data_IF_325478821511
#
_entry.id   IF_325478821511
#
_cell.length_a   1.000
_cell.length_b   1.000
_cell.length_c   1.000
_cell.angle_alpha   90.00
_cell.angle_beta   90.00
_cell.angle_gamma   90.00
#
_symmetry.space_group_name_H-M   'P 1'
#
loop_
_entity.id
_entity.type
_entity.pdbx_description
1 polymer ?
#
# COMPACT_ATOMS: atom_id res chain seq x y z
N UNK A 1 -17.26 -9.08 -23.49
CA UNK A 1 -16.60 -8.35 -22.03
C UNK A 1 -15.03 -7.68 -22.27
N UNK A 2 -14.87 -6.55 -21.61
CA UNK A 2 -13.63 -5.94 -21.74
C UNK A 2 -12.73 -5.66 -20.45
N UNK A 3 -12.57 -7.20 -19.94
CA UNK A 3 -12.11 -7.27 -18.78
C UNK A 3 -10.98 -5.74 -18.05
N UNK A 4 -10.37 -5.86 -19.12
CA UNK A 4 -9.05 -4.54 -19.05
C UNK A 4 -9.74 -2.66 -18.83
N UNK A 5 -10.69 -2.67 -19.57
CA UNK A 5 -11.56 -1.94 -19.10
C UNK A 5 -12.26 -1.41 -17.36
N UNK A 6 -12.70 -2.32 -17.40
CA UNK A 6 -12.99 -2.96 -15.93
C UNK A 6 -11.95 -2.41 -14.56
N UNK A 7 -11.06 -3.14 -15.11
CA UNK A 7 -9.94 -3.35 -14.09
C UNK A 7 -9.44 -1.43 -14.33
N UNK A 8 -9.20 -1.21 -15.36
CA UNK A 8 -9.07 0.59 -15.53
C UNK A 8 -10.03 1.21 -14.57
N UNK A 9 -11.21 1.21 -14.88
CA UNK A 9 -12.17 1.78 -14.10
C UNK A 9 -12.00 1.70 -12.74
N UNK A 10 -11.83 -0.01 -12.28
CA UNK A 10 -11.46 0.02 -11.01
C UNK A 10 -10.53 0.70 -10.37
N UNK A 11 -9.24 1.43 -10.97
CA UNK A 11 -8.01 2.04 -10.94
C UNK A 11 -8.49 2.90 -10.94
N UNK A 12 -9.33 3.94 -12.27
CA UNK A 12 -9.10 5.39 -11.60
C UNK A 12 -10.39 6.04 -10.77
N UNK A 13 -11.39 4.74 -10.21
CA UNK A 13 -12.10 5.08 -8.87
C UNK A 13 -10.97 5.09 -7.64
N UNK A 14 -10.56 4.04 -7.78
CA UNK A 14 -10.04 4.30 -6.15
C UNK A 14 -8.94 4.96 -6.23
N UNK A 15 -8.11 5.34 -7.43
CA UNK A 15 -7.08 6.26 -7.84
C UNK A 15 -6.86 7.73 -7.15
N UNK A 16 -8.25 7.96 -8.14
CA UNK A 16 -8.27 9.25 -8.70
C UNK A 16 -10.02 10.20 -8.70
N UNK A 17 -10.88 9.39 -9.41
CA UNK A 17 -12.40 10.31 -8.97
C UNK A 17 -12.85 10.15 -7.96
N UNK A 18 -12.95 8.95 -6.96
CA UNK A 18 -13.21 8.77 -5.70
C UNK A 18 -13.12 9.81 -4.69
N UNK A 19 -11.37 10.11 -4.32
CA UNK A 19 -10.66 10.61 -3.79
C UNK A 19 -10.73 11.72 -4.20
N UNK A 20 -10.68 12.61 -5.50
CA UNK A 20 -11.21 14.19 -5.58
C UNK A 20 -12.34 14.26 -5.34
N UNK A 21 -13.32 13.71 -5.72
CA UNK A 21 -14.87 13.67 -5.47
C UNK A 21 -15.02 13.90 -3.62
N UNK A 22 -14.14 13.07 -3.52
CA UNK A 22 -14.41 13.33 -1.43
C UNK A 22 -13.71 14.35 -1.36
N UNK A 23 -12.69 14.78 -1.71
CA UNK A 23 -11.60 15.79 -0.96
C UNK A 23 -12.33 17.49 -1.20
N UNK A 24 -12.69 17.59 -2.79
CA UNK A 24 -13.53 18.68 -2.81
C UNK A 24 -15.42 18.74 -2.13
N UNK A 25 -16.07 17.59 -2.35
CA UNK A 25 -17.27 17.99 -1.77
C UNK A 25 -17.37 17.53 0.08
N UNK A 26 -16.32 16.90 0.66
CA UNK A 26 -16.62 16.28 1.72
C UNK A 26 -17.52 14.95 2.26
N UNK A 27 -17.88 14.38 0.80
CA UNK A 27 -18.84 13.71 0.34
C UNK A 27 -18.21 11.88 0.78
N UNK A 28 -18.25 11.03 1.96
CA UNK A 28 -17.89 9.96 2.11
C UNK A 28 -18.41 8.97 1.09
N UNK A 29 -19.07 9.18 1.06
CA UNK A 29 -20.40 8.19 0.22
C UNK A 29 -19.75 8.15 -1.51
N UNK A 30 -19.10 8.61 -1.70
CA UNK A 30 -18.26 8.09 -2.95
C UNK A 30 -17.26 6.82 -2.68
N UNK A 31 -16.63 6.81 -1.58
CA UNK A 31 -15.83 5.15 -1.12
C UNK A 31 -16.39 4.47 -1.50
N UNK A 32 -17.79 4.21 -1.27
CA UNK A 32 -18.69 3.12 -1.87
C UNK A 32 -18.53 3.01 -3.53
N UNK A 33 -18.61 3.84 -4.53
CA UNK A 33 -17.76 3.02 -5.57
C UNK A 33 -17.17 2.17 -5.89
N UNK A 34 -15.53 2.22 -5.29
CA UNK A 34 -14.73 1.30 -5.50
C UNK A 34 -15.17 -0.41 -5.34
N UNK A 35 -15.71 -0.11 -4.04
CA UNK A 35 -16.16 -1.25 -3.30
C UNK A 35 -17.53 -2.27 -4.45
N UNK A 36 -18.33 -1.71 -4.53
CA UNK A 36 -19.20 -1.77 -5.81
C UNK A 36 -18.83 -2.96 -6.97
N UNK A 37 -17.65 -1.82 -7.11
CA UNK A 37 -17.52 -2.40 -8.80
C UNK A 37 -16.23 -3.50 -8.88
N UNK A 38 -15.55 -3.71 -7.21
CA UNK A 38 -14.70 -4.56 -6.83
C UNK A 38 -15.97 -6.06 -6.94
N UNK A 39 -17.01 -6.05 -6.48
CA UNK A 39 -17.88 -6.83 -6.41
C UNK A 39 -18.55 -7.51 -7.85
N UNK A 40 -18.47 -5.82 -8.36
CA UNK A 40 -19.79 -6.46 -9.57
C UNK A 40 -18.41 -7.57 -10.40
N UNK A 41 -16.56 -6.77 -10.28
CA UNK A 41 -15.86 -7.51 -10.73
C UNK A 41 -15.98 -8.68 -10.81
N UNK A 42 -15.97 -9.30 -9.47
CA UNK A 42 -16.21 -10.88 -9.05
C UNK A 42 -17.28 -11.16 -9.68
N UNK A 43 -18.51 -10.58 -9.66
CA UNK A 43 -19.65 -11.55 -10.54
C UNK A 43 -20.01 -11.46 -12.36
N UNK A 44 -19.14 -10.37 -12.33
CA UNK A 44 -19.06 -10.53 -13.85
C UNK A 44 -17.58 -11.35 -14.16
N UNK A 45 -16.87 -11.99 -13.19
CA UNK A 45 -15.87 -13.21 -13.74
C UNK A 45 -16.56 -14.22 -14.59
N UNK A 46 -17.79 -14.70 -14.12
CA UNK A 46 -18.10 -16.01 -14.59
C UNK A 46 -18.99 -15.94 -16.11
N UNK A 47 -19.03 -14.55 -16.43
CA UNK A 47 -19.50 -13.97 -17.61
C UNK A 47 -18.29 -13.86 -18.80
N UNK A 48 -17.10 -14.16 -18.39
CA UNK A 48 -16.18 -13.76 -18.95
C UNK A 48 -16.21 -14.73 -20.17
N UNK A 49 -15.68 -14.32 -21.55
CA UNK A 49 -15.70 -15.43 -22.19
C UNK A 49 -14.46 -16.43 -22.70
N UNK A 50 -14.05 -16.18 -22.41
CA UNK A 50 -12.18 -15.99 -22.28
C UNK A 50 -11.75 -16.46 -20.81
N UNK A 51 -12.20 -17.19 -20.17
CA UNK A 51 -12.19 -17.48 -18.69
C UNK A 51 -11.29 -18.64 -18.56
N UNK A 52 -9.67 -18.51 -18.09
CA UNK A 52 -9.13 -19.45 -17.78
C UNK A 52 -8.33 -19.32 -16.89
N UNK A 53 -8.46 -19.87 -15.82
CA UNK A 53 -7.38 -19.66 -14.45
C UNK A 53 -6.25 -19.82 -14.77
N UNK A 54 -5.17 -18.69 -13.70
CA UNK A 54 -4.30 -18.93 -14.11
C UNK A 54 -3.85 -20.44 -13.29
N UNK A 55 -2.86 -21.00 -13.94
CA UNK A 55 -2.10 -22.19 -13.53
C UNK A 55 -0.59 -22.13 -12.64
N UNK A 56 -0.95 -22.15 -11.40
CA UNK A 56 0.49 -22.05 -10.39
C UNK A 56 0.52 -22.79 -9.79
N UNK A 57 1.75 -22.77 -9.44
CA UNK A 57 1.88 -23.81 -8.17
C UNK A 57 1.15 -23.05 -6.50
N UNK A 58 0.87 -23.78 -6.15
CA UNK A 58 0.31 -23.57 -4.74
C UNK A 58 -1.41 -22.41 -4.90
N UNK A 59 -1.96 -22.50 -5.61
CA UNK A 59 -3.03 -22.16 -6.49
C UNK A 59 -4.21 -21.97 -5.26
N UNK A 60 -4.13 -23.12 -4.94
CA UNK A 60 -5.10 -24.25 -3.86
C UNK A 60 -5.16 -23.58 -2.62
N UNK A 61 -3.63 -23.59 -2.47
CA UNK A 61 -3.48 -23.42 -0.89
C UNK A 61 -3.40 -21.63 -0.82
N UNK A 62 -3.55 -20.49 -2.26
CA UNK A 62 -3.48 -19.48 -1.97
C UNK A 62 -5.21 -19.21 -1.89
N UNK A 63 -5.58 -19.75 -2.34
CA UNK A 63 -7.92 -19.44 -2.49
C UNK A 63 -7.71 -19.92 -1.27
N UNK A 64 -7.38 -20.94 -1.06
CA UNK A 64 -7.71 -21.87 0.51
C UNK A 64 -7.63 -20.71 1.96
N UNK A 65 -6.73 -20.33 1.80
CA UNK A 65 -5.77 -19.13 2.83
C UNK A 65 -6.35 -18.20 2.57
N UNK A 66 -6.76 -17.49 1.92
CA UNK A 66 -7.81 -16.26 1.18
C UNK A 66 -9.30 -16.66 1.67
N UNK A 67 -9.71 -17.85 1.23
CA UNK A 67 -11.31 -17.78 1.97
C UNK A 67 -11.60 -18.45 3.21
N UNK A 68 -10.46 -18.88 3.75
CA UNK A 68 -10.39 -19.20 5.19
C UNK A 68 -10.36 -17.81 5.65
N UNK A 69 -9.64 -16.62 5.64
CA UNK A 69 -9.77 -15.39 5.91
C UNK A 69 -10.85 -14.26 5.65
N UNK A 70 -11.00 -14.46 4.87
CA UNK A 70 -12.95 -14.11 4.42
C UNK A 70 -14.33 -15.01 5.32
N UNK A 71 -14.29 -16.23 5.63
CA UNK A 71 -14.91 -16.91 6.06
C UNK A 71 -14.99 -16.37 7.74
N UNK A 72 -13.73 -16.50 7.92
CA UNK A 72 -13.19 -15.85 9.44
C UNK A 72 -13.78 -14.23 10.22
N UNK A 73 -13.07 -13.50 9.26
CA UNK A 73 -13.67 -12.43 9.12
C UNK A 73 -15.11 -11.92 9.08
N UNK A 74 -15.88 -12.60 8.03
CA UNK A 74 -17.03 -11.98 7.70
C UNK A 74 -18.11 -13.12 8.84
N UNK A 75 -18.17 -14.84 8.81
CA UNK A 75 -18.55 -15.08 9.93
C UNK A 75 -18.31 -14.72 11.49
N UNK A 76 -17.17 -14.17 11.97
CA UNK A 76 -16.76 -13.78 13.41
C UNK A 76 -17.54 -12.57 13.23
N UNK A 77 -17.58 -11.09 12.22
CA UNK A 77 -18.67 -9.95 12.72
C UNK A 77 -19.71 -10.48 12.65
N UNK A 78 -20.80 -11.48 11.58
CA UNK A 78 -21.66 -11.48 11.59
C UNK A 78 -22.13 -12.31 12.81
N UNK A 79 -21.85 -12.88 13.39
CA UNK A 79 -22.41 -13.65 14.98
C UNK A 79 -22.33 -12.48 16.04
N UNK A 80 -21.16 -11.79 16.07
CA UNK A 80 -20.75 -10.69 17.29
C UNK A 80 -21.47 -9.55 17.36
N UNK A 81 -21.57 -8.85 15.46
CA UNK A 81 -22.04 -7.67 15.63
C UNK A 81 -23.39 -7.47 14.76
N UNK A 82 -23.86 -9.07 13.74
CA UNK A 82 -25.21 -8.54 13.20
C UNK A 82 -24.39 -8.48 11.73
N UNK A 83 -25.57 -8.08 10.49
CA UNK A 83 -25.17 -7.80 9.24
C UNK A 83 -25.21 -6.49 8.58
N UNK A 84 -25.35 -5.39 9.37
CA UNK A 84 -25.01 -3.91 8.81
C UNK A 84 -23.84 -3.77 9.16
N UNK A 85 -23.10 -4.19 10.28
CA UNK A 85 -21.51 -4.25 10.50
C UNK A 85 -20.83 -4.79 9.23
N UNK A 86 -21.05 -6.63 9.45
CA UNK A 86 -20.43 -6.73 8.65
C UNK A 86 -20.21 -5.98 7.11
N UNK A 87 -21.23 -5.51 6.25
CA UNK A 87 -21.06 -4.88 5.34
C UNK A 87 -20.40 -3.88 5.17
N UNK A 88 -20.74 -3.07 6.82
CA UNK A 88 -19.51 -1.73 7.20
C UNK A 88 -17.94 -2.16 7.01
N UNK A 89 -18.04 -3.03 7.74
CA UNK A 89 -16.67 -3.63 7.68
C UNK A 89 -15.71 -3.98 6.78
N UNK A 90 -16.63 -4.98 6.06
CA UNK A 90 -16.17 -5.54 4.76
C UNK A 90 -15.70 -4.72 4.03
N UNK A 91 -16.72 -3.47 3.32
CA UNK A 91 -16.48 -2.64 2.76
C UNK A 91 -15.39 -1.60 2.80
N UNK A 92 -15.18 -1.29 4.34
CA UNK A 92 -14.10 -0.92 5.00
C UNK A 92 -12.23 -1.32 4.43
N UNK A 93 -12.71 -2.52 4.74
CA UNK A 93 -11.34 -2.87 5.19
C UNK A 93 -11.08 -4.30 4.45
N UNK A 94 -11.82 -5.18 3.51
CA UNK A 94 -11.14 -6.63 2.53
C UNK A 94 -12.29 -6.04 1.87
N UNK A 95 -12.81 -5.29 1.31
CA UNK A 95 -13.60 -5.10 -0.24
C UNK A 95 -12.78 -5.18 -1.16
N UNK A 96 -11.64 -4.72 -1.18
CA UNK A 96 -10.53 -4.37 -3.16
C UNK A 96 -9.42 -5.90 -2.50
N UNK A 97 -9.59 -6.36 -1.51
CA UNK A 97 -9.13 -8.15 -1.70
C UNK A 97 -9.37 -8.81 -2.76
N UNK A 98 -10.71 -8.84 -3.25
CA UNK A 98 -11.87 -9.46 -4.24
C UNK A 98 -11.22 -9.46 -5.10
N UNK A 99 -9.80 -8.21 -5.82
CA UNK A 99 -9.30 -7.86 -6.71
C UNK A 99 -8.26 -9.47 -6.80
N UNK A 100 -7.95 -10.05 -6.25
CA UNK A 100 -6.92 -10.67 -5.76
C UNK A 100 -7.60 -11.66 -6.33
N UNK A 101 -8.65 -12.67 -5.67
CA UNK A 101 -9.06 -14.03 -6.21
C UNK A 101 -9.33 -13.64 -7.67
N UNK A 102 -9.92 -12.51 -8.48
CA UNK A 102 -10.49 -12.37 -9.51
C UNK A 102 -9.44 -12.52 -10.62
N UNK A 103 -8.39 -11.88 -10.38
CA UNK A 103 -6.62 -11.90 -10.90
C UNK A 103 -6.66 -13.14 -11.17
N UNK A 104 -6.29 -13.96 -9.83
CA UNK A 104 -6.13 -15.47 -9.63
C UNK A 104 -6.45 -16.56 -10.65
N UNK A 105 -8.05 -15.97 -10.94
CA UNK A 105 -8.93 -16.62 -11.55
C UNK A 105 -9.04 -16.59 -12.72
N UNK A 106 -8.20 -15.15 -13.82
CA UNK A 106 -7.64 -15.07 -14.80
C UNK A 106 -8.84 -13.80 -15.05
N UNK A 107 -9.22 -12.78 -14.46
CA UNK A 107 -9.85 -11.96 -15.23
C UNK A 107 -9.06 -11.16 -16.11
N UNK A 108 -7.72 -10.78 -15.41
CA UNK A 108 -6.64 -10.17 -16.38
C UNK A 108 -6.00 -10.96 -17.39
N UNK A 109 -5.15 -10.68 -18.25
CA UNK A 109 -4.22 -11.07 -18.82
C UNK A 109 -2.86 -9.91 -18.90
N UNK A 110 -1.73 -10.83 -19.22
CA UNK A 110 -0.80 -9.93 -19.37
C UNK A 110 -0.43 -8.58 -20.05
N UNK A 111 -1.19 -8.42 -21.55
CA UNK A 111 -1.14 -7.49 -22.39
C UNK A 111 -2.11 -6.45 -21.92
N UNK A 112 -3.23 -6.93 -20.51
CA UNK A 112 -3.96 -5.67 -19.95
C UNK A 112 -3.65 -5.18 -18.86
N UNK A 113 -2.49 -6.46 -17.86
CA UNK A 113 -1.82 -5.78 -17.01
C UNK A 113 -1.05 -4.46 -17.50
N UNK A 114 -0.13 -4.78 -18.45
CA UNK A 114 0.48 -3.81 -19.22
C UNK A 114 -0.37 -1.94 -19.25
N UNK A 115 -1.66 -2.44 -19.80
CA UNK A 115 -2.16 -1.04 -20.22
C UNK A 115 -2.24 -0.53 -19.46
N UNK A 116 -3.18 -1.61 -18.16
CA UNK A 116 -3.30 -0.85 -16.58
C UNK A 116 -1.85 -0.23 -15.90
N UNK A 117 -0.66 -0.54 -16.25
CA UNK A 117 0.48 -0.01 -15.63
C UNK A 117 0.74 1.34 -16.22
N UNK A 118 0.05 1.47 -17.39
CA UNK A 118 0.46 3.06 -18.51
C UNK A 118 -0.42 3.59 -17.47
N UNK A 119 -1.83 3.23 -17.26
CA UNK A 119 -2.18 4.50 -16.79
C UNK A 119 -2.00 4.57 -15.14
N UNK A 120 -1.43 3.97 -14.48
CA UNK A 120 -0.87 3.97 -13.21
C UNK A 120 0.19 5.09 -13.75
N UNK A 121 1.09 5.43 -14.49
CA UNK A 121 2.13 6.20 -14.99
C UNK A 121 1.13 7.48 -15.07
N UNK A 122 -0.04 7.56 -15.84
CA UNK A 122 -0.87 8.80 -15.77
C UNK A 122 -1.48 9.18 -14.64
N UNK A 123 -1.70 8.63 -13.90
CA UNK A 123 -1.99 9.12 -12.61
C UNK A 123 -0.90 9.25 -11.89
N UNK A 124 0.72 8.85 -11.92
CA UNK A 124 1.23 9.68 -11.45
C UNK A 124 1.64 11.12 -11.73
N UNK A 125 1.75 11.51 -13.08
CA UNK A 125 1.78 12.73 -13.59
C UNK A 125 0.96 13.85 -13.48
N UNK A 126 -0.47 13.24 -12.82
CA UNK A 126 -1.56 14.14 -12.08
C UNK A 126 -1.37 14.34 -11.17
N UNK A 127 -0.22 13.95 -10.20
CA UNK A 127 -0.31 13.96 -8.70
C UNK A 127 0.59 15.06 -8.54
N UNK A 128 1.55 15.68 -9.56
CA UNK A 128 2.26 16.71 -9.58
C UNK A 128 1.55 18.03 -9.73
N UNK A 129 0.73 18.19 -10.37
CA UNK A 129 -0.14 19.93 -10.42
C UNK A 129 -1.22 19.49 -8.89
N UNK A 130 -1.68 18.45 -8.98
CA UNK A 130 -2.60 18.44 -7.37
C UNK A 130 -1.41 18.18 -6.17
N UNK A 131 -0.33 17.67 -6.02
CA UNK A 131 0.34 17.97 -4.73
C UNK A 131 0.82 19.64 -4.88
N UNK A 132 1.41 20.13 -6.06
CA UNK A 132 1.94 21.42 -5.73
C UNK A 132 0.65 22.34 -5.96
N UNK A 133 -0.57 22.31 -6.25
CA UNK A 133 -1.71 22.89 -5.78
C UNK A 133 -1.81 22.80 -4.00
N UNK A 134 -1.94 21.79 -3.41
CA UNK A 134 -1.84 21.95 -2.17
C UNK A 134 -0.89 22.16 -1.13
N UNK A 135 0.12 22.13 -1.65
CA UNK A 135 1.15 22.48 -0.85
C UNK A 135 0.90 24.55 -0.95
N UNK A 136 0.71 24.87 -2.38
CA UNK A 136 0.63 26.58 -2.19
C UNK A 136 -0.53 27.27 -1.92
N UNK A 137 -1.72 26.15 -1.97
CA UNK A 137 -3.21 26.86 -1.90
C UNK A 137 -3.46 26.29 -0.25
N UNK A 138 -3.70 25.06 -0.44
CA UNK A 138 -4.23 24.40 0.85
C UNK A 138 -3.49 24.59 2.19
N UNK A 139 -2.41 24.11 1.96
CA UNK A 139 -1.37 24.04 3.32
C UNK A 139 -0.94 25.54 4.01
N UNK A 140 -0.90 26.61 2.91
CA UNK A 140 -1.24 27.84 3.69
C UNK A 140 -2.48 28.14 4.42
N UNK A 141 -3.82 27.60 3.94
CA UNK A 141 -5.16 27.80 4.43
C UNK A 141 -4.99 27.40 5.79
N UNK A 142 -4.81 25.93 5.58
CA UNK A 142 -4.97 25.25 6.74
C UNK A 142 -4.32 26.05 7.84
N UNK A 143 -2.31 26.39 7.70
CA UNK A 143 -1.67 26.33 8.94
C UNK A 143 -2.43 27.92 9.30
N UNK A 144 -3.06 28.98 8.17
CA UNK A 144 -3.72 29.99 8.82
C UNK A 144 -4.56 30.18 9.83
N UNK A 145 -5.48 28.76 9.56
CA UNK A 145 -6.85 28.73 10.25
C UNK A 145 -6.68 28.15 11.73
N UNK A 146 -5.73 26.75 11.87
CA UNK A 146 -5.36 25.85 12.93
C UNK A 146 -4.12 26.65 13.24
N UNK A 147 -3.31 26.54 13.12
CA UNK A 147 -1.76 27.16 13.30
C UNK A 147 -0.72 26.00 12.76
N UNK A 148 0.31 26.24 12.60
CA UNK A 148 1.64 25.45 12.16
C UNK A 148 1.89 24.04 12.41
N UNK A 149 1.13 23.53 13.47
CA UNK A 149 1.12 22.58 13.91
C UNK A 149 0.21 21.30 12.81
N UNK A 150 -0.77 21.92 12.07
CA UNK A 150 -1.76 21.57 11.33
C UNK A 150 -1.29 21.63 9.86
N UNK A 151 -0.12 21.85 9.67
CA UNK A 151 0.75 21.74 8.10
C UNK A 151 0.72 20.16 7.81
N UNK A 152 1.17 19.93 8.61
CA UNK A 152 1.37 17.97 8.36
C UNK A 152 -0.30 17.29 7.68
N UNK A 153 -0.15 16.25 6.77
CA UNK A 153 -1.30 15.84 6.53
C UNK A 153 -1.99 16.18 5.54
N UNK A 154 -1.54 17.20 5.03
CA UNK A 154 -2.74 18.07 4.10
C UNK A 154 -2.33 17.61 2.81
N UNK A 155 -1.34 16.83 2.58
CA UNK A 155 -1.08 16.97 1.01
C UNK A 155 -1.05 15.44 0.71
N UNK A 156 -1.91 15.24 -0.03
CA UNK A 156 -3.01 13.49 -0.54
C UNK A 156 -2.98 13.42 -1.68
N UNK A 157 -2.11 14.11 -2.69
CA UNK A 157 -2.70 14.19 -3.94
C UNK A 157 -4.56 14.13 -4.18
N UNK A 158 -4.39 13.11 -5.52
CA UNK A 158 -5.97 12.71 -5.85
C UNK A 158 -6.15 11.69 -4.87
N UNK A 159 -6.06 11.17 -3.88
CA UNK A 159 -6.30 10.11 -2.72
C UNK A 159 -7.50 10.14 -1.76
N UNK A 160 -8.21 11.07 -1.82
CA UNK A 160 -8.74 11.86 -0.76
C UNK A 160 -8.81 12.08 0.45
N UNK A 161 -9.50 12.48 1.42
CA UNK A 161 -9.34 12.80 2.68
C UNK A 161 -9.92 14.42 3.16
N UNK A 162 -9.73 14.89 4.32
CA UNK A 162 -10.36 16.10 4.25
C UNK A 162 -9.70 17.44 4.59
N UNK A 163 -9.29 18.31 3.19
CA UNK A 163 -8.36 19.09 3.29
C UNK A 163 -8.15 20.37 4.71
N UNK A 164 -8.95 19.98 5.64
CA UNK A 164 -8.99 21.01 7.10
C UNK A 164 -9.11 19.89 8.12
N UNK A 165 -8.12 18.15 7.75
CA UNK A 165 -8.28 18.00 9.13
C UNK A 165 -7.80 16.13 8.28
N UNK A 166 -6.83 15.44 8.41
CA UNK A 166 -5.95 14.79 8.30
C UNK A 166 -6.32 13.86 6.91
N UNK A 167 -5.35 13.45 6.40
CA UNK A 167 -5.78 12.85 4.93
C UNK A 167 -4.94 11.70 4.47
N UNK A 168 -4.41 11.48 3.66
CA UNK A 168 -4.10 9.99 2.88
C UNK A 168 -3.11 10.33 2.71
N UNK A 169 -2.22 11.22 2.85
CA UNK A 169 -0.60 11.32 2.59
C UNK A 169 -0.23 9.88 2.82
N UNK A 170 -0.05 9.00 3.53
CA UNK A 170 0.70 7.62 3.70
C UNK A 170 0.38 6.96 2.22
N UNK A 171 -0.83 6.86 1.95
CA UNK A 171 -1.10 6.10 0.56
C UNK A 171 -0.26 6.92 -0.63
N UNK A 172 -0.32 8.30 -0.76
CA UNK A 172 0.55 9.06 -1.70
C UNK A 172 1.77 8.73 -1.91
N UNK A 173 2.24 7.98 -0.45
CA UNK A 173 4.52 7.86 -0.71
C UNK A 173 4.19 6.60 -0.79
N UNK A 174 3.17 5.65 -0.58
CA UNK A 174 2.83 4.36 -1.20
C UNK A 174 3.32 4.48 -2.86
N UNK A 175 2.20 5.18 -3.36
CA UNK A 175 2.38 5.24 -4.50
C UNK A 175 3.10 5.63 -5.31
N UNK A 176 3.87 6.87 -5.03
CA UNK A 176 5.39 7.30 -5.02
C UNK A 176 6.49 6.05 -4.79
N UNK A 177 5.98 4.93 -3.66
CA UNK A 177 7.18 3.77 -3.50
C UNK A 177 7.41 3.01 -4.92
N UNK A 178 5.82 2.92 -5.35
CA UNK A 178 6.02 1.58 -6.01
C UNK A 178 6.15 2.20 -7.58
N UNK A 179 5.76 3.51 -7.73
CA UNK A 179 6.03 4.05 -9.30
C UNK A 179 7.97 4.47 -9.11
N UNK A 180 9.00 4.99 -8.14
CA UNK A 180 10.18 4.67 -8.17
C UNK A 180 10.41 3.31 -8.24
N UNK A 181 9.87 1.94 -7.81
CA UNK A 181 10.41 0.62 -7.66
C UNK A 181 10.03 0.29 -9.32
N UNK A 182 9.04 0.22 -10.15
CA UNK A 182 9.26 0.29 -11.30
C UNK A 182 10.32 0.98 -12.12
N UNK A 183 10.21 2.12 -11.69
CA UNK A 183 11.24 3.10 -13.13
C UNK A 183 12.41 2.66 -12.59
N UNK A 184 12.84 2.26 -11.18
CA UNK A 184 14.19 1.51 -11.79
C UNK A 184 14.14 0.19 -12.13
N UNK A 185 13.23 -0.45 -11.96
CA UNK A 185 13.57 -1.99 -12.59
C UNK A 185 13.29 -2.01 -13.91
N UNK A 186 12.41 -0.88 -14.91
CA UNK A 186 12.52 -0.52 -15.89
C UNK A 186 13.75 -0.12 -16.75
N UNK A 187 14.85 0.71 -16.20
CA UNK A 187 15.90 1.16 -16.01
C UNK A 187 16.86 0.28 -15.83
N UNK A 188 17.18 -0.79 -15.02
CA UNK A 188 17.88 -1.97 -15.14
C UNK A 188 18.15 -3.01 -16.29
N UNK A 189 16.60 -2.86 -17.14
CA UNK A 189 16.28 -3.45 -17.89
C UNK A 189 16.76 -3.16 -19.13
N UNK A 190 17.21 -1.78 -19.37
CA UNK A 190 17.49 -0.83 -20.05
C UNK A 190 15.86 -0.40 -21.17
N UNK A 191 14.90 -0.44 -20.31
CA UNK A 191 13.69 0.40 -21.17
C UNK A 191 13.72 1.35 -21.13
N UNK A 192 14.23 2.40 -20.07
CA UNK A 192 14.32 3.79 -19.89
C UNK A 192 15.70 3.98 -19.94
N UNK A 193 15.39 5.66 -20.31
CA UNK A 193 17.03 6.77 -19.79
C UNK A 193 17.43 6.84 -18.59
N UNK A 194 18.56 7.27 -18.29
CA UNK A 194 18.90 7.29 -17.51
C UNK A 194 17.89 8.55 -16.77
N UNK A 195 17.93 9.81 -17.80
CA UNK A 195 17.32 10.67 -17.24
C UNK A 195 15.62 10.26 -17.03
N UNK A 196 15.43 9.61 -17.58
CA UNK A 196 13.41 9.41 -17.15
C UNK A 196 13.78 8.97 -15.88
N UNK A 197 14.49 7.79 -15.75
CA UNK A 197 14.51 7.22 -14.46
C UNK A 197 15.09 8.05 -12.93
N UNK A 198 15.58 8.98 -13.15
CA UNK A 198 16.37 10.09 -12.73
C UNK A 198 15.28 10.86 -11.80
N UNK A 199 14.11 11.64 -13.43
CA UNK A 199 13.54 12.49 -13.26
C UNK A 199 11.93 11.75 -11.85
N UNK A 200 11.81 10.59 -12.15
CA UNK A 200 10.34 9.43 -11.58
C UNK A 200 10.86 9.47 -9.62
N UNK A 201 12.62 9.63 -10.05
CA UNK A 201 12.78 8.87 -8.94
C UNK A 201 13.00 10.61 -7.94
N UNK A 202 13.33 11.31 -8.29
CA UNK A 202 13.65 12.51 -7.97
C UNK A 202 12.10 13.15 -7.69
N UNK A 203 11.06 13.02 -8.77
CA UNK A 203 9.97 13.90 -8.11
C UNK A 203 9.07 13.10 -7.45
N UNK A 204 8.95 11.84 -7.71
CA UNK A 204 7.87 11.07 -6.54
C UNK A 204 9.02 11.23 -5.01
N UNK A 205 9.99 10.85 -4.81
CA UNK A 205 10.66 11.35 -3.87
C UNK A 205 10.36 12.81 -3.22
N UNK A 206 10.20 14.03 -3.90
CA UNK A 206 9.80 15.23 -3.49
C UNK A 206 8.59 14.93 -3.42
N UNK A 207 7.25 14.40 -3.39
CA UNK A 207 6.61 14.54 -2.98
C UNK A 207 6.21 13.68 -1.81
N UNK A 208 7.10 12.56 -1.48
CA UNK A 208 7.18 12.14 -0.26
C UNK A 208 7.20 12.95 0.92
N UNK A 209 8.29 14.12 0.10
CA UNK A 209 9.01 15.31 1.42
C UNK A 209 7.81 15.80 1.48
N UNK A 210 7.17 16.84 0.36
CA UNK A 210 6.24 17.21 0.52
C UNK A 210 5.32 17.17 1.56
N UNK A 211 4.69 15.67 1.12
CA UNK A 211 3.54 15.24 1.89
C UNK A 211 4.40 14.86 3.60
N UNK A 212 5.62 14.81 3.90
CA UNK A 212 6.22 14.35 5.16
C UNK A 212 5.98 12.93 5.52
N UNK A 213 6.07 11.84 4.60
CA UNK A 213 5.54 10.23 4.61
C UNK A 213 6.96 9.61 5.07
N UNK A 214 7.46 10.00 6.25
CA UNK A 214 8.35 9.52 6.83
C UNK A 214 9.15 7.87 6.47
N UNK A 215 8.10 6.79 6.94
CA UNK A 215 8.39 5.59 6.64
C UNK A 215 8.65 5.38 5.11
N UNK A 216 8.00 6.00 4.11
CA UNK A 216 8.31 5.78 2.69
C UNK A 216 9.66 6.35 2.45
N UNK A 217 10.33 7.86 2.99
CA UNK A 217 11.46 8.15 2.61
C UNK A 217 12.65 7.11 3.36
N UNK A 218 12.18 6.97 4.47
CA UNK A 218 13.33 5.78 5.20
C UNK A 218 13.75 4.44 4.40
N UNK A 219 12.06 3.88 4.10
CA UNK A 219 12.27 2.67 2.83
C UNK A 219 12.46 2.51 1.98
N UNK A 220 12.67 3.65 1.21
CA UNK A 220 12.60 3.69 -0.15
C UNK A 220 14.29 3.39 -0.28
N UNK A 221 15.33 3.68 0.49
CA UNK A 221 16.71 3.67 0.17
C UNK A 221 17.05 1.77 -0.19
N UNK A 222 16.32 1.35 0.72
CA UNK A 222 16.46 -0.23 0.96
C UNK A 222 15.62 -1.11 0.14
N UNK A 223 14.49 -0.52 -0.63
CA UNK A 223 13.84 -1.06 -1.46
C UNK A 223 14.47 -1.01 -3.05
N UNK A 224 14.71 0.57 -2.90
CA UNK A 224 15.59 0.49 -4.24
C UNK A 224 16.61 -0.42 -4.48
N UNK A 225 17.13 -0.65 -3.77
CA UNK A 225 18.54 -1.43 -3.37
C UNK A 225 18.53 -2.73 -3.57
N UNK A 226 17.03 -3.23 -2.99
CA UNK A 226 16.73 -4.51 -3.44
C UNK A 226 16.35 -4.92 -4.42
N UNK A 227 15.23 -4.09 -5.33
CA UNK A 227 15.09 -4.35 -6.84
C UNK A 227 16.23 -4.48 -7.73
N UNK A 228 17.58 -3.84 -7.32
CA UNK A 228 18.42 -3.55 -8.32
C UNK A 228 19.30 -4.43 -8.07
N UNK A 229 19.12 -5.45 -6.68
CA UNK A 229 20.23 -6.61 -6.43
C UNK A 229 19.25 -7.30 -6.63
N UNK A 230 17.64 -7.29 -6.79
CA UNK A 230 17.39 -8.97 -6.63
C UNK A 230 17.14 -9.93 -7.86
N UNK A 231 17.13 -11.05 -8.15
CA UNK A 231 17.03 -11.73 -9.29
C UNK A 231 16.08 -11.38 -10.53
N UNK A 232 15.83 -11.43 -11.44
CA UNK A 232 14.87 -11.12 -13.04
C UNK A 232 14.15 -12.33 -13.40
N UNK A 233 13.27 -12.29 -13.82
CA UNK A 233 13.03 -13.28 -15.20
C UNK A 233 13.75 -13.72 -16.43
N UNK A 234 14.57 -12.08 -16.62
CA UNK A 234 15.31 -12.61 -17.58
C UNK A 234 16.83 -12.77 -17.26
N UNK A 235 17.13 -13.55 -17.92
CA UNK A 235 18.78 -13.97 -18.04
C UNK A 235 19.83 -12.82 -18.58
N UNK A 236 20.84 -13.09 -18.41
CA UNK A 236 22.38 -11.88 -19.21
C UNK A 236 21.71 -10.57 -18.49
N UNK A 237 21.06 -10.18 -17.45
CA UNK A 237 21.05 -8.95 -17.06
C UNK A 237 22.35 -8.40 -16.17
N UNK A 238 23.02 -7.37 -16.66
CA UNK A 238 24.67 -7.10 -16.32
C UNK A 238 24.92 -7.21 -14.95
N UNK A 239 25.63 -8.05 -14.62
CA UNK A 239 26.49 -8.23 -13.70
C UNK A 239 26.78 -6.92 -12.89
N UNK A 240 26.58 -6.62 -11.13
CA UNK A 240 27.03 -5.54 -10.72
C UNK A 240 28.54 -5.46 -10.24
N UNK A 241 28.58 -4.09 -10.91
CA UNK A 241 29.94 -3.03 -10.14
C UNK A 241 30.17 -2.73 -9.35
N UNK A 242 30.53 -3.46 -8.32
CA UNK A 242 30.98 -2.92 -6.95
C UNK A 242 31.01 -1.06 -6.61
N UNK A 243 31.92 -0.76 -7.65
CA UNK A 243 32.08 1.07 -7.79
C UNK A 243 30.65 1.70 -8.00
N UNK A 244 29.39 1.33 -8.78
CA UNK A 244 28.64 1.51 -9.14
C UNK A 244 27.54 1.04 -8.00
N UNK A 245 27.45 0.26 -7.23
CA UNK A 245 26.71 -0.16 -5.77
C UNK A 245 27.14 0.89 -4.72
N UNK A 246 27.97 1.01 -4.54
CA UNK A 246 28.51 1.69 -3.66
C UNK A 246 28.18 3.53 -4.12
N UNK A 247 28.64 3.84 -5.38
CA UNK A 247 27.95 5.25 -5.96
C UNK A 247 26.34 5.61 -5.30
N UNK A 248 25.48 4.73 -5.97
CA UNK A 248 24.18 5.15 -5.70
C UNK A 248 23.46 4.46 -4.17
N UNK A 249 24.58 3.35 -3.01
CA UNK A 249 24.20 3.75 -1.68
C UNK A 249 24.89 5.09 -1.56
N UNK A 250 25.59 5.71 -2.10
CA UNK A 250 26.20 7.16 -1.49
C UNK A 250 25.54 8.01 -1.58
N UNK A 251 24.66 7.97 -3.21
CA UNK A 251 23.56 9.09 -3.85
C UNK A 251 22.51 8.72 -2.90
N UNK A 252 21.67 7.77 -2.18
CA UNK A 252 20.33 7.34 -1.09
C UNK A 252 20.89 7.75 -0.12
N UNK A 253 22.02 7.50 0.33
CA UNK A 253 22.39 8.23 1.70
C UNK A 253 22.37 9.47 1.36
N UNK A 254 22.93 10.57 0.25
CA UNK A 254 22.66 11.83 0.74
C UNK A 254 21.51 11.94 0.57
N UNK A 255 20.29 11.81 -0.38
CA UNK A 255 18.82 12.09 -0.83
C UNK A 255 17.95 11.81 0.68
N UNK A 256 18.22 10.81 1.38
CA UNK A 256 17.89 10.64 2.45
C UNK A 256 18.53 11.89 3.44
N UNK A 257 19.71 11.78 3.66
CA UNK A 257 20.17 13.15 4.50
C UNK A 257 19.37 14.58 4.76
N UNK A 258 19.27 14.96 3.21
CA UNK A 258 18.69 16.16 2.55
C UNK A 258 17.41 15.85 2.92
N UNK A 259 16.41 15.18 2.61
CA UNK A 259 15.27 14.99 3.40
C UNK A 259 14.71 15.15 4.63
N UNK A 260 16.05 14.36 5.53
CA UNK A 260 15.52 14.44 6.77
C UNK A 260 15.78 15.91 7.32
N UNK A 261 17.02 16.56 6.95
CA UNK A 261 17.45 18.13 6.74
C UNK A 261 16.61 19.00 6.54
N UNK A 262 15.03 18.67 5.61
CA UNK A 262 14.30 19.76 5.13
C UNK A 262 13.14 19.36 6.01
N UNK A 263 12.92 18.25 6.35
CA UNK A 263 12.26 17.63 7.49
C UNK A 263 12.58 18.33 8.91
N UNK A 264 13.14 18.26 9.24
CA UNK A 264 13.73 18.58 10.20
C UNK A 264 13.93 20.09 10.20
N UNK A 265 14.48 20.97 9.02
CA UNK A 265 13.66 22.39 9.22
C UNK A 265 12.44 22.89 9.35
N UNK A 266 11.59 21.94 8.62
CA UNK A 266 10.32 22.09 8.89
C UNK A 266 9.48 21.82 10.29
N UNK A 267 9.80 21.16 10.81
CA UNK A 267 9.80 20.92 12.38
C UNK A 267 10.02 22.29 13.35
N UNK A 268 11.20 22.35 12.81
CA UNK A 268 12.36 23.37 13.81
C UNK A 268 10.96 24.82 13.62
N UNK A 269 10.64 25.06 12.57
CA UNK A 269 10.11 26.19 12.53
C UNK A 269 8.16 26.05 12.71
N UNK A 270 8.02 24.88 13.11
CA UNK A 270 6.87 24.50 13.88
C UNK A 270 6.82 24.75 15.37
N UNK A 271 8.02 24.50 15.56
CA UNK A 271 8.31 24.71 17.38
C UNK A 271 9.23 25.58 17.71
N UNK A 272 9.21 27.24 16.82
CA UNK A 272 9.03 28.28 17.35
C UNK A 272 9.03 28.45 18.82
N UNK A 273 10.32 28.72 19.71
CA UNK A 273 9.60 28.40 20.96
C UNK A 273 10.59 27.81 22.06
N UNK A 274 10.28 26.20 21.76
CA UNK A 274 11.35 25.50 21.94
C UNK A 274 12.56 25.73 22.22
N UNK A 275 13.26 26.64 22.44
CA UNK A 275 14.31 27.39 22.56
C UNK A 275 15.92 27.09 22.69
N UNK A 276 16.41 25.61 22.31
CA UNK A 276 17.72 24.92 22.86
C UNK A 276 17.90 24.24 22.07
N UNK A 277 17.10 22.96 21.64
CA UNK A 277 17.64 22.04 20.88
C UNK A 277 17.47 22.22 19.22
N UNK A 278 18.56 21.48 18.92
CA UNK A 278 18.73 21.35 16.99
C UNK A 278 17.30 21.23 16.64
N UNK A 279 17.42 21.30 15.34
CA UNK A 279 15.95 20.99 13.91
C UNK A 279 16.32 19.58 14.33
N UNK A 280 17.71 18.95 14.55
CA UNK A 280 17.44 17.26 14.11
C UNK A 280 17.22 16.79 15.09
N UNK A 281 17.72 17.37 16.52
CA UNK A 281 16.81 16.64 17.47
C UNK A 281 15.35 16.71 17.71
N UNK A 282 14.38 17.23 17.48
CA UNK A 282 13.56 17.45 17.26
C UNK A 282 12.95 16.78 16.56
N UNK A 283 13.10 16.71 15.23
CA UNK A 283 12.99 15.15 14.91
C UNK A 283 13.51 14.11 15.23
N UNK A 284 14.58 13.60 15.81
CA UNK A 284 14.36 12.59 16.31
C UNK A 284 13.10 12.34 17.39
N UNK A 285 13.10 13.11 18.40
CA UNK A 285 12.61 13.01 18.90
C UNK A 285 10.84 13.32 18.76
N UNK A 286 10.39 13.60 17.52
CA UNK A 286 9.16 13.30 17.07
C UNK A 286 8.98 12.16 16.05
N UNK A 287 9.94 10.98 16.43
CA UNK A 287 10.22 9.73 16.22
C UNK A 287 9.84 8.55 17.46
N UNK A 288 10.05 9.59 18.65
CA UNK A 288 9.91 8.81 19.81
C UNK A 288 8.58 7.86 20.33
N UNK A 289 6.98 8.38 19.24
CA UNK A 289 6.58 8.02 19.87
C UNK A 289 6.13 6.55 19.07
N UNK A 290 7.23 6.23 17.99
CA UNK A 290 6.74 4.94 17.66
C UNK A 290 7.25 4.16 18.29
N UNK A 291 8.47 4.06 18.77
CA UNK A 291 9.49 3.27 19.83
C UNK A 291 8.60 3.14 21.20
N UNK A 292 7.91 4.59 21.87
CA UNK A 292 7.49 4.62 23.23
C UNK A 292 6.34 3.40 23.56
N UNK A 293 6.96 2.12 24.34
CA UNK A 293 5.25 1.05 24.85
C UNK A 293 4.58 2.02 25.57
N UNK A 294 4.39 2.99 25.49
CA UNK A 294 3.21 3.41 26.94
C UNK A 294 2.98 4.70 26.53
N UNK A 295 3.08 5.16 24.85
CA UNK A 295 2.62 6.36 24.24
C UNK A 295 1.17 6.53 24.14
N UNK A 296 0.83 7.66 24.62
CA UNK A 296 -0.91 7.90 24.10
C UNK A 296 -1.10 9.22 23.94
N UNK A 297 -1.64 9.53 23.14
CA UNK A 297 -1.91 11.11 22.42
C UNK A 297 -2.92 11.70 23.31
N UNK A 298 -2.96 12.22 24.26
CA UNK A 298 -3.68 12.98 25.44
C UNK A 298 -4.62 13.99 24.62
N UNK A 299 -4.31 14.56 23.32
CA UNK A 299 -6.00 15.28 22.82
C UNK A 299 -6.49 14.12 22.10
N UNK A 300 -6.00 12.74 21.34
CA UNK A 300 -7.18 11.97 20.28
C UNK A 300 -7.12 11.22 21.16
N UNK A 301 -6.38 10.25 22.13
CA UNK A 301 -6.34 8.69 22.20
C UNK A 301 -5.49 8.02 21.33
N UNK A 302 -5.40 8.60 20.79
CA UNK A 302 -3.87 7.63 19.58
C UNK A 302 -2.87 6.94 20.25
N UNK A 303 -2.81 5.51 20.08
CA UNK A 303 -2.00 4.83 21.01
C UNK A 303 -1.04 5.14 19.69
N UNK A 304 0.39 4.93 20.47
CA UNK A 304 1.86 4.84 19.82
C UNK A 304 2.00 3.23 19.08
N UNK A 305 3.10 3.11 18.12
CA UNK A 305 3.08 2.06 17.26
C UNK A 305 2.90 0.78 17.65
N UNK A 306 4.08 1.11 18.62
CA UNK A 306 4.52 -0.12 19.78
C UNK A 306 3.89 -0.66 20.87
N UNK A 307 3.16 0.91 21.39
CA UNK A 307 1.97 0.84 22.51
C UNK A 307 0.69 -0.05 21.89
N UNK A 308 0.03 0.30 20.99
CA UNK A 308 -0.86 -0.89 20.16
C UNK A 308 -0.83 -2.25 20.59
N UNK A 309 0.20 -2.76 20.22
CA UNK A 309 0.51 -3.90 20.35
C UNK A 309 0.74 -4.47 21.62
N UNK A 310 1.81 -3.78 22.78
CA UNK A 310 1.34 -3.97 23.78
C UNK A 310 -0.06 -3.92 24.52
N UNK A 311 -0.56 -3.18 24.43
CA UNK A 311 -2.40 -3.08 24.95
C UNK A 311 -2.99 -4.09 24.20
N UNK A 312 -2.98 -4.06 22.87
CA UNK A 312 -3.50 -5.39 22.84
C UNK A 312 -3.23 -7.01 23.45
N UNK A 313 -1.89 -7.06 23.29
CA UNK A 313 -1.13 -8.49 24.39
C UNK A 313 -1.61 -7.96 26.04
N UNK A 314 -1.88 -7.25 26.59
CA UNK A 314 -2.44 -7.02 27.93
C UNK A 314 -4.02 -7.13 27.64
N UNK A 315 -4.74 -7.17 26.65
CA UNK A 315 -6.56 -6.76 26.82
C UNK A 315 -7.34 -7.76 25.51
N UNK A 316 -6.52 -8.01 25.32
CA UNK A 316 -6.82 -9.00 23.64
C UNK A 316 -7.94 -9.82 24.05
N UNK A 317 -7.77 -10.60 25.44
CA UNK A 317 -8.96 -11.24 25.77
C UNK A 317 -9.90 -11.01 26.49
N UNK A 318 -9.82 -9.69 26.84
CA UNK A 318 -10.92 -8.95 27.51
C UNK A 318 -12.76 -9.60 27.53
N UNK A 319 -12.73 -10.44 26.39
CA UNK A 319 -14.06 -11.02 26.38
C UNK A 319 -13.70 -12.27 26.56
N UNK A 320 -12.70 -12.96 26.54
CA UNK A 320 -12.15 -14.21 26.73
C UNK A 320 -11.21 -14.97 25.16
N UNK A 321 -10.76 -16.39 25.68
CA UNK A 321 -9.71 -16.46 24.75
C UNK A 321 -10.20 -16.71 23.48
N UNK A 322 -11.51 -17.01 22.65
CA UNK A 322 -12.20 -16.75 21.78
C UNK A 322 -11.72 -15.71 20.69
N UNK A 323 -11.78 -13.85 21.82
CA UNK A 323 -11.93 -13.07 20.97
C UNK A 323 -10.44 -12.69 20.82
N UNK A 324 -9.32 -13.28 21.78
CA UNK A 324 -7.87 -13.22 21.26
C UNK A 324 -7.38 -14.13 19.78
N UNK A 325 -7.85 -15.08 20.03
CA UNK A 325 -8.06 -16.13 18.80
C UNK A 325 -8.54 -15.73 17.33
N UNK A 326 -9.81 -15.24 17.76
CA UNK A 326 -10.49 -14.94 16.29
C UNK A 326 -11.04 -13.82 16.58
N UNK A 327 -10.73 -12.67 17.02
CA UNK A 327 -11.19 -11.04 16.99
C UNK A 327 -12.38 -11.01 17.12
N UNK A 328 -12.42 -9.43 17.45
CA UNK A 328 -14.38 -8.68 18.18
C UNK A 328 -14.74 -8.85 16.53
N UNK A 329 -14.51 -9.16 15.08
CA UNK A 329 -15.05 -8.90 14.12
C UNK A 329 -14.84 -7.68 13.69
N UNK A 330 -14.75 -7.40 12.08
CA UNK A 330 -14.53 -5.86 11.32
C UNK A 330 -14.74 -4.92 11.89
N UNK A 331 -14.95 -3.49 11.88
CA UNK A 331 -14.82 -2.38 11.99
C UNK A 331 -15.07 -2.20 13.64
N UNK A 332 -14.13 -3.18 14.20
CA UNK A 332 -14.78 -3.14 15.74
C UNK A 332 -13.59 -1.50 16.54
N UNK A 333 -12.67 -1.48 15.50
CA UNK A 333 -11.67 -0.93 16.01
C UNK A 333 -11.49 0.85 15.26
N UNK A 334 -12.44 0.78 14.08
CA UNK A 334 -12.29 1.37 13.49
C UNK A 334 -13.40 3.10 13.74
N UNK A 335 -12.46 3.94 14.27
CA UNK A 335 -13.21 5.51 14.50
C UNK A 335 -13.45 6.34 13.69
N UNK A 336 -13.12 6.09 12.15
CA UNK A 336 -13.66 7.02 11.15
C UNK A 336 -15.03 6.29 10.07
N UNK A 337 -15.11 4.95 10.78
CA UNK A 337 -16.40 4.62 10.20
C UNK A 337 -18.06 5.37 10.52
N UNK A 338 -18.83 5.56 9.41
CA UNK A 338 -20.19 5.62 9.80
C UNK A 338 -20.71 4.83 10.85
N UNK A 339 -20.48 3.90 11.48
CA UNK A 339 -20.86 3.04 12.34
C UNK A 339 -19.12 2.73 13.23
N UNK A 340 -18.63 3.99 14.15
CA UNK A 340 -17.51 3.81 14.86
C UNK A 340 -17.47 2.46 15.73
N UNK A 341 -16.35 1.93 15.68
CA UNK A 341 -16.23 0.26 16.33
C UNK A 341 -16.35 0.91 17.88
N UNK A 342 -16.60 -0.09 18.62
CA UNK A 342 -17.40 -0.28 20.15
C UNK A 342 -16.28 -0.25 20.82
N UNK A 343 -14.77 -0.99 20.45
CA UNK A 343 -13.69 -1.11 21.51
C UNK A 343 -13.14 0.03 21.47
N UNK A 344 -13.28 1.74 20.69
CA UNK A 344 -12.58 2.35 21.45
C UNK A 344 -12.98 3.00 22.47
N UNK A 345 -14.66 3.18 22.62
CA UNK A 345 -15.36 4.20 23.42
C UNK A 345 -15.00 2.67 24.71
N UNK A 346 -15.23 1.63 24.63
CA UNK A 346 -14.60 0.41 25.82
C UNK A 346 -13.48 0.91 26.59
N UNK A 347 -12.42 1.14 25.61
CA UNK A 347 -10.96 1.29 26.30
C UNK A 347 -10.69 2.58 26.35
N UNK A 348 -11.62 3.61 25.98
CA UNK A 348 -11.53 5.07 26.06
C UNK A 348 -10.30 5.56 25.15
N UNK A 349 -9.64 4.91 23.87
CA UNK A 349 -8.43 5.10 23.32
C UNK A 349 -8.32 4.54 22.08
N UNK A 350 -7.81 5.25 20.93
CA UNK A 350 -7.70 4.69 19.41
C UNK A 350 -6.96 3.66 19.15
N UNK A 351 -7.72 2.26 18.89
CA UNK A 351 -6.80 1.07 18.38
C UNK A 351 -6.49 0.83 17.29
N UNK A 352 -6.96 1.66 16.09
CA UNK A 352 -6.77 1.35 14.71
C UNK A 352 -5.60 2.20 14.38
N UNK A 353 -4.50 2.31 15.13
CA UNK A 353 -3.59 3.22 14.49
C UNK A 353 -2.37 2.76 13.98
N UNK A 354 -2.32 1.26 14.13
CA UNK A 354 -1.67 0.45 12.94
C UNK A 354 -2.13 -0.64 12.22
N UNK A 355 -2.41 -1.12 11.04
CA UNK A 355 -3.03 -2.25 10.32
C UNK A 355 -2.85 -3.88 11.23
N UNK A 356 -1.34 -3.98 11.97
CA UNK A 356 -1.45 -5.24 12.60
C UNK A 356 -2.51 -5.22 13.83
N UNK A 357 -2.40 -3.99 14.34
CA UNK A 357 -3.53 -3.80 15.42
C UNK A 357 -5.07 -4.05 14.99
N UNK A 358 -5.65 -3.46 13.70
CA UNK A 358 -6.51 -3.50 13.32
C UNK A 358 -6.29 -5.25 12.99
N UNK A 359 -5.93 -5.84 12.44
CA UNK A 359 -5.99 -7.61 12.07
C UNK A 359 -6.19 -8.29 13.42
N UNK A 360 -5.09 -7.90 14.13
CA UNK A 360 -5.01 -8.32 15.88
C UNK A 360 -6.93 -8.52 16.58
N UNK A 361 -6.98 -7.11 17.12
CA UNK A 361 -8.38 -6.75 17.43
C UNK A 361 -9.67 -7.69 16.54
N UNK A 362 -9.33 -7.32 15.41
CA UNK A 362 -11.15 -7.57 14.61
C UNK A 362 -10.58 -9.05 13.70
N UNK A 363 -9.63 -9.93 13.61
CA UNK A 363 -9.78 -11.09 12.79
C UNK A 363 -8.89 -11.54 13.99
N UNK A 364 -8.30 -11.84 15.20
CA UNK A 364 -7.49 -12.28 15.91
C UNK A 364 -6.50 -12.91 15.63
N UNK A 365 -5.39 -13.39 16.59
CA UNK A 365 -4.40 -14.44 16.21
C UNK A 365 -4.49 -14.82 14.81
N UNK A 366 -5.19 -15.46 15.23
CA UNK A 366 -5.68 -16.43 13.68
C UNK A 366 -5.42 -16.17 12.70
N UNK A 367 -6.51 -15.09 12.12
CA UNK A 367 -6.71 -14.36 11.07
C UNK A 367 -5.60 -13.31 10.60
N UNK A 368 -4.84 -12.76 11.52
CA UNK A 368 -3.60 -12.19 11.32
C UNK A 368 -2.95 -13.31 10.95
N UNK A 369 -2.07 -14.32 11.29
CA UNK A 369 -1.43 -15.63 10.84
C UNK A 369 -1.76 -15.46 9.92
N UNK A 370 -3.47 -16.19 9.03
CA UNK A 370 -3.76 -16.37 8.11
C UNK A 370 -3.33 -15.00 6.82
N UNK A 371 -3.62 -13.91 7.35
CA UNK A 371 -3.43 -12.45 6.45
C UNK A 371 -2.08 -12.54 6.39
N UNK A 372 -0.87 -12.84 7.26
CA UNK A 372 0.92 -12.71 6.66
C UNK A 372 0.90 -14.04 6.42
N UNK A 373 0.23 -14.78 6.65
CA UNK A 373 1.02 -16.83 5.59
C UNK A 373 0.35 -16.24 3.78
N UNK A 374 -0.91 -15.95 3.79
CA UNK A 374 -1.00 -15.66 2.73
C UNK A 374 0.02 -14.41 1.89
N UNK A 375 0.08 -13.26 1.97
CA UNK A 375 0.89 -12.10 1.44
C UNK A 375 2.27 -12.78 1.26
N UNK A 376 2.85 -13.96 2.65
CA UNK A 376 4.71 -14.34 2.22
C UNK A 376 4.41 -15.64 1.23
N UNK A 377 2.88 -16.32 1.37
CA UNK A 377 3.18 -16.96 0.14
C UNK A 377 2.97 -16.56 -0.87
N UNK A 378 2.47 -15.14 -1.69
CA UNK A 378 2.09 -14.95 -2.83
C UNK A 378 3.32 -14.10 -2.69
N UNK A 379 4.36 -13.38 -2.24
CA UNK A 379 5.95 -13.11 -2.22
C UNK A 379 6.72 -14.12 -2.77
N UNK A 380 6.55 -14.96 -2.51
CA UNK A 380 7.48 -16.49 -2.33
C UNK A 380 6.57 -17.12 -3.95
N UNK A 381 5.90 -17.56 -3.70
CA UNK A 381 4.91 -18.07 -5.14
C UNK A 381 5.77 -17.32 -6.66
N UNK A 382 5.85 -15.59 -6.50
CA UNK A 382 6.55 -14.49 -7.20
C UNK A 382 7.40 -14.96 -7.41
N UNK A 383 8.17 -15.26 -6.69
CA UNK A 383 9.81 -14.57 -6.60
C UNK A 383 10.43 -14.74 -7.73
N UNK A 384 11.25 -13.72 -8.52
CA UNK A 384 11.93 -14.03 -10.02
C UNK A 384 12.88 -14.74 -9.91
N UNK A 385 13.02 -15.91 -10.91
CA UNK A 385 14.31 -16.68 -11.00
C UNK A 385 14.62 -16.35 -12.49
N UNK A 386 15.89 -16.36 -12.68
CA UNK A 386 16.74 -15.60 -14.26
C UNK A 386 15.98 -17.43 -15.02
N UNK A 387 14.99 -17.36 -15.95
CA UNK A 387 14.75 -18.18 -16.79
C UNK A 387 14.07 -18.18 -17.91
N UNK A 388 14.17 -16.74 -18.45
CA UNK A 388 14.30 -16.49 -19.91
C UNK A 388 15.12 -15.80 -20.60
N UNK A 389 15.51 -16.14 -21.94
CA UNK A 389 16.81 -15.41 -22.62
C UNK A 389 16.20 -14.68 -23.36
N UNK A 390 16.85 -12.90 -22.69
CA UNK A 390 16.59 -11.90 -23.63
C UNK A 390 16.46 -11.70 -25.10
N UNK A 391 17.32 -12.43 -25.71
CA UNK A 391 17.47 -12.54 -27.05
C UNK A 391 15.98 -13.11 -27.69
N UNK A 392 15.27 -13.95 -27.02
CA UNK A 392 13.87 -14.81 -27.57
C UNK A 392 12.37 -13.59 -27.06
N UNK A 393 12.37 -12.92 -26.29
CA UNK A 393 11.46 -11.88 -25.65
C UNK A 393 11.49 -10.86 -26.39
N UNK A 394 10.40 -10.24 -27.01
CA UNK A 394 9.63 -8.93 -26.94
C UNK A 394 9.96 -7.90 -26.10
N UNK A 395 10.31 -7.11 -27.02
CA UNK A 395 10.31 -5.58 -25.95
C UNK A 395 9.42 -5.49 -24.91
N UNK A 396 7.87 -5.69 -25.35
CA UNK A 396 6.76 -5.52 -24.80
C UNK A 396 6.88 -6.69 -23.05
N UNK A 397 7.05 -7.92 -23.66
CA UNK A 397 7.59 -8.82 -22.56
C UNK A 397 8.57 -8.53 -21.59
N UNK A 398 9.62 -8.08 -22.00
CA UNK A 398 10.73 -7.59 -21.47
C UNK A 398 9.76 -6.54 -20.62
N UNK A 399 9.16 -5.41 -20.79
CA UNK A 399 8.67 -4.27 -20.17
C UNK A 399 7.78 -5.36 -18.80
N UNK A 400 6.63 -6.06 -19.41
CA UNK A 400 6.00 -6.59 -18.30
C UNK A 400 6.87 -7.48 -17.52
N UNK A 401 7.24 -8.55 -17.83
CA UNK A 401 8.72 -9.28 -16.64
C UNK A 401 9.68 -8.04 -15.60
N UNK A 402 9.87 -6.88 -16.19
CA UNK A 402 10.78 -5.98 -15.49
C UNK A 402 9.64 -5.28 -13.96
N UNK A 403 8.37 -5.23 -14.34
CA UNK A 403 7.62 -4.82 -13.07
C UNK A 403 7.37 -5.76 -12.13
N UNK A 404 8.39 -6.92 -11.98
CA UNK A 404 8.28 -8.50 -11.11
C UNK A 404 9.05 -8.07 -10.02
N UNK A 405 10.48 -7.46 -9.77
CA UNK A 405 11.21 -7.10 -8.81
C UNK A 405 10.29 -5.86 -7.90
N UNK A 406 9.78 -5.30 -8.85
CA UNK A 406 9.19 -3.97 -8.44
C UNK A 406 7.69 -4.48 -7.25
N UNK A 407 7.04 -5.15 -7.91
CA UNK A 407 6.02 -5.27 -7.16
C UNK A 407 6.15 -6.44 -6.37
N UNK A 408 7.27 -7.47 -6.35
CA UNK A 408 7.70 -8.11 -4.82
C UNK A 408 8.10 -6.83 -3.92
N UNK A 409 8.71 -6.19 -3.92
CA UNK A 409 9.30 -4.86 -3.27
C UNK A 409 7.95 -4.61 -2.69
N UNK A 410 7.25 -3.80 -3.81
CA UNK A 410 6.23 -3.35 -2.93
C UNK A 410 5.41 -4.16 -2.05
N UNK A 411 5.40 -5.40 -2.26
CA UNK A 411 4.73 -6.58 -1.70
C UNK A 411 5.09 -6.32 0.09
N UNK A 412 6.75 -6.38 0.04
CA UNK A 412 7.43 -6.38 1.24
C UNK A 412 7.33 -5.07 1.52
N UNK A 413 7.29 -3.86 1.10
CA UNK A 413 6.72 -2.67 1.87
C UNK A 413 5.58 -2.85 2.46
N UNK A 414 4.38 -3.37 1.89
CA UNK A 414 3.44 -3.26 2.93
C UNK A 414 3.44 -3.78 3.87
N UNK A 415 4.19 -5.09 3.63
CA UNK A 415 4.26 -5.91 4.79
C UNK A 415 4.92 -5.60 6.18
N UNK A 416 6.02 -4.97 5.72
CA UNK A 416 6.75 -4.21 6.75
C UNK A 416 6.12 -2.68 7.09
N UNK A 417 5.02 -2.22 6.67
CA UNK A 417 4.12 -1.19 6.95
C UNK A 417 3.21 -1.66 8.00
N UNK A 418 2.56 -3.04 8.31
CA UNK A 418 1.57 -3.99 9.11
C UNK A 418 1.62 -2.81 10.57
N UNK A 419 2.89 -3.15 10.91
CA UNK A 419 2.77 -2.65 12.86
C UNK A 419 3.16 -0.74 12.73
N UNK A 420 3.20 0.01 11.59
CA UNK A 420 3.35 0.94 11.44
C UNK A 420 2.49 2.23 10.81
N UNK A 421 1.02 1.76 10.09
CA UNK A 421 0.18 2.85 9.90
C UNK A 421 -1.04 1.67 9.27
N UNK A 422 -2.25 2.52 9.33
CA UNK A 422 -3.23 1.60 9.73
C UNK A 422 -3.98 1.45 7.75
N UNK A 423 -2.71 1.82 6.98
CA UNK A 423 -3.13 2.64 5.65
C UNK A 423 -3.76 1.17 4.86
N UNK A 424 -3.24 -0.14 4.93
CA UNK A 424 -3.29 -1.14 4.51
C UNK A 424 -4.59 -1.80 4.56
N UNK A 425 -5.10 -1.36 5.94
CA UNK A 425 -6.78 -2.45 6.36
C UNK A 425 -7.86 -1.21 6.03
N UNK A 426 -7.36 0.24 6.02
CA UNK A 426 -8.51 1.54 6.50
C UNK A 426 -8.71 1.94 4.94
N UNK A 427 -7.10 2.05 4.34
CA UNK A 427 -7.11 3.34 3.04
C UNK A 427 -7.58 2.45 1.49
N UNK A 428 -8.64 2.59 0.75
CA UNK A 428 -8.65 1.84 -0.08
C UNK A 428 -7.70 2.09 -1.54
N UNK A 429 -7.28 3.56 -1.47
CA UNK A 429 -6.19 3.06 -2.28
C UNK A 429 -5.34 2.60 -1.78
N UNK A 430 -4.63 2.20 -0.55
CA UNK A 430 -3.40 1.42 -0.54
C UNK A 430 -4.07 -0.42 -0.41
N UNK A 431 -5.31 -0.41 -0.46
CA UNK A 431 -5.89 -1.50 -0.47
C UNK A 431 -5.94 -2.54 -1.90
N UNK A 432 -6.19 -1.04 -2.45
CA UNK A 432 -6.33 -1.70 -4.23
C UNK A 432 -4.93 -1.76 -4.66
N UNK A 433 -3.68 -0.70 -4.78
CA UNK A 433 -2.54 -0.75 -4.71
C UNK A 433 -2.23 -2.40 -4.72
N UNK A 434 -2.25 -2.61 -3.23
CA UNK A 434 -1.54 -3.71 -2.61
C UNK A 434 -2.32 -5.11 -3.45
N UNK A 435 -3.46 -5.06 -3.27
CA UNK A 435 -4.33 -6.12 -3.81
C UNK A 435 -4.19 -6.55 -5.50
N UNK A 436 -4.22 -5.00 -6.08
CA UNK A 436 -3.41 -5.46 -7.76
C UNK A 436 -2.17 -5.64 -8.10
N UNK A 437 -1.58 -5.02 -7.12
CA UNK A 437 -0.18 -5.21 -6.76
C UNK A 437 0.30 -6.95 -7.22
N UNK A 438 -0.14 -7.64 -6.34
CA UNK A 438 0.33 -8.94 -5.92
C UNK A 438 -0.71 -9.68 -6.60
N UNK A 439 -1.72 -9.46 -7.44
CA UNK A 439 -2.53 -10.21 -8.65
C UNK A 439 -1.77 -9.97 -9.83
N UNK A 440 -1.78 -8.79 -9.84
CA UNK A 440 -0.43 -8.95 -11.25
C UNK A 440 0.67 -9.53 -11.34
N UNK A 441 1.51 -9.18 -10.61
CA UNK A 441 2.54 -10.32 -10.28
C UNK A 441 2.56 -11.73 -10.36
N UNK A 442 0.91 -12.69 -9.50
CA UNK A 442 0.76 -13.49 -10.19
C UNK A 442 0.44 -14.11 -11.55
N UNK A 443 -0.41 -12.82 -12.34
CA UNK A 443 -0.40 -13.04 -13.61
C UNK A 443 1.13 -12.81 -14.01
N UNK A 444 1.98 -12.53 -14.16
CA UNK A 444 2.97 -12.10 -15.00
C UNK A 444 3.65 -13.60 -14.51
N UNK A 445 3.64 -14.22 -13.38
CA UNK A 445 4.19 -16.05 -13.04
C UNK A 445 3.62 -16.70 -13.91
N UNK A 446 2.21 -16.96 -13.96
CA UNK A 446 1.94 -17.74 -14.62
C UNK A 446 2.15 -17.78 -16.51
N UNK A 447 2.34 -16.40 -16.99
CA UNK A 447 3.03 -16.59 -18.27
C UNK A 447 4.52 -17.00 -18.36
N UNK A 448 4.95 -16.63 -17.45
CA UNK A 448 6.74 -17.12 -17.43
C UNK A 448 6.30 -18.91 -17.50
N UNK A 449 5.75 -19.02 -16.64
CA UNK A 449 5.59 -20.63 -16.36
C UNK A 449 5.07 -21.58 -17.84
N UNK A 450 3.81 -20.56 -18.78
CA UNK A 450 3.48 -21.26 -19.74
C UNK A 450 4.61 -21.20 -21.19
N UNK A 451 5.40 -20.32 -20.59
CA UNK A 451 6.55 -19.75 -22.01
C UNK A 451 7.52 -20.71 -21.42
N UNK A 452 8.02 -20.96 -20.62
CA UNK A 452 9.03 -22.20 -19.84
C UNK A 452 8.65 -23.80 -20.22
N UNK A 453 7.53 -23.88 -20.25
CA UNK A 453 6.69 -25.38 -20.46
C UNK A 453 6.83 -25.48 -22.33
N UNK A 454 6.80 -24.48 -22.93
CA UNK A 454 6.91 -24.51 -24.64
C UNK A 454 7.71 -24.41 -24.89
N UNK A 455 8.82 -24.06 -24.32
CA UNK A 455 10.19 -24.45 -24.48
C UNK A 455 10.89 -26.04 -24.22
N UNK A 456 10.38 -26.62 -23.50
CA UNK A 456 10.53 -27.87 -22.97
C UNK A 456 10.03 -29.22 -23.80
N UNK A 457 8.95 -29.09 -24.50
CA UNK A 457 8.17 -29.44 -25.24
C UNK A 457 8.72 -29.54 -26.87
N UNK A 458 9.53 -28.27 -27.32
CA UNK A 458 9.82 -28.38 -28.50
C UNK A 458 11.75 -28.21 -28.67
#
# INVERSE_FOLDING_TARGET
>A
MNSALIMQANLLLSLVICGLAQYVTGITAFLWLPFLLAIATLMLLPLQTRYSPLRLDYQEKVLLLYSGLLVLALLGTLLQQGGMVTIIGFKNELALSLLLPCLLLGFCRESQIYRIMKLVEWVFYLQIPVVLFQVLVVVPKRVAMRGEFEKWDSVVGTFGGDPMGGGNTGALGFFCLLVMLIKLSEFRHGLISRRSVAFHILAAFAICVLAEVKFVILLSPLLLAWVWLSPSYVRGMKSYDLKRLLLIALAMTALVAVAVMVLAASYSSAFEGAGQQGAIALFIDSLGYIFDPNHINPETGELGRVTTLFFWASNGDHHGLSNLLFGYGLNTTNHGSTLPGFLNPLFNVLLDSTSLSVLLWEVGLMGTLIFIALIVLLLWCCRPRPLLDRLLLSTADVRLLSYQPAFIAFGIACLLSLPYSQLLMLIPVQQFLFYFVLGAALVIRSSVRQATRSCEVS
#
